data_IF_747159919457
#
_entry.id   IF_747159919457
#
_cell.length_a   1.000
_cell.length_b   1.000
_cell.length_c   1.000
_cell.angle_alpha   90.00
_cell.angle_beta   90.00
_cell.angle_gamma   90.00
#
_symmetry.space_group_name_H-M   'P 1'
#
loop_
_entity.id
_entity.type
_entity.pdbx_description
1 polymer ?
#
# COMPACT_ATOMS: atom_id res chain seq x y z
N UNK A 1 11.79 -12.31 -11.68
CA UNK A 1 11.61 -11.94 -10.19
C UNK A 1 11.36 -10.56 -9.80
N UNK A 2 10.90 -10.57 -8.50
CA UNK A 2 10.61 -9.60 -7.89
C UNK A 2 11.86 -8.44 -7.58
N UNK A 3 11.42 -7.19 -7.05
CA UNK A 3 12.54 -6.32 -6.86
C UNK A 3 11.44 -5.09 -6.65
N UNK A 4 12.15 -4.56 -5.01
CA UNK A 4 11.43 -3.43 -4.66
C UNK A 4 12.48 -2.14 -4.69
N UNK A 5 12.13 -1.30 -5.04
CA UNK A 5 13.41 0.09 -5.08
C UNK A 5 12.71 1.18 -4.74
N UNK A 6 13.23 1.41 -3.27
CA UNK A 6 12.96 3.23 -2.83
C UNK A 6 13.34 4.12 -3.88
N UNK A 7 11.98 4.96 -4.37
CA UNK A 7 11.68 6.29 -5.18
C UNK A 7 13.19 7.03 -5.58
N UNK A 8 13.67 7.45 -6.65
CA UNK A 8 14.44 8.56 -6.50
C UNK A 8 14.04 9.19 -8.31
N UNK A 9 14.84 10.34 -8.14
CA UNK A 9 14.70 11.52 -9.27
C UNK A 9 15.20 10.87 -10.53
N UNK A 10 16.24 9.61 -10.43
CA UNK A 10 16.63 9.20 -11.87
C UNK A 10 15.41 7.78 -12.36
N UNK A 11 15.21 7.33 -11.11
CA UNK A 11 14.13 6.22 -11.87
C UNK A 11 12.64 6.74 -12.67
N UNK A 12 13.68 6.35 -13.99
CA UNK A 12 12.50 6.14 -15.05
C UNK A 12 10.92 5.68 -15.08
N UNK A 13 9.72 6.15 -15.00
CA UNK A 13 8.68 5.81 -14.58
C UNK A 13 7.41 6.22 -15.33
N UNK A 14 8.11 6.12 -16.73
CA UNK A 14 6.99 6.56 -17.54
C UNK A 14 6.16 5.69 -18.31
N UNK A 15 7.04 4.35 -18.61
CA UNK A 15 6.31 3.09 -18.88
C UNK A 15 4.98 2.76 -18.17
N UNK A 16 5.55 3.32 -16.01
CA UNK A 16 4.72 2.97 -15.33
C UNK A 16 3.74 3.84 -15.30
N UNK A 17 3.28 5.09 -15.51
CA UNK A 17 2.47 6.15 -15.80
C UNK A 17 1.71 6.09 -16.90
N UNK A 18 2.39 5.45 -17.97
CA UNK A 18 1.30 5.16 -18.96
C UNK A 18 0.25 4.41 -18.76
N UNK A 19 1.23 3.33 -18.45
CA UNK A 19 0.07 1.79 -18.12
C UNK A 19 -1.10 2.31 -17.12
N UNK A 20 -0.97 2.44 -15.83
CA UNK A 20 -1.65 3.43 -14.57
C UNK A 20 -2.45 4.38 -15.32
N UNK A 21 -2.40 5.25 -15.90
CA UNK A 21 -3.72 6.33 -16.97
C UNK A 21 -4.31 5.36 -17.46
N UNK A 22 -3.88 4.31 -18.37
CA UNK A 22 -4.94 3.59 -19.12
C UNK A 22 -5.48 2.08 -18.44
N UNK A 23 -4.99 1.98 -17.19
CA UNK A 23 -5.68 1.08 -16.57
C UNK A 23 -6.93 1.77 -15.28
N UNK A 24 -7.14 2.92 -15.46
CA UNK A 24 -7.74 4.18 -14.86
C UNK A 24 -6.95 4.35 -13.02
N UNK A 25 -6.04 3.69 -12.88
CA UNK A 25 -5.16 4.72 -12.03
C UNK A 25 -4.45 5.66 -11.33
N UNK A 26 -5.48 6.75 -11.77
CA UNK A 26 -4.98 8.03 -12.17
C UNK A 26 -4.32 8.30 -11.16
N UNK A 27 -4.25 8.16 -9.28
CA UNK A 27 -3.70 8.51 -8.50
C UNK A 27 -1.91 8.42 -8.85
N UNK A 28 -1.89 7.44 -9.54
CA UNK A 28 0.07 6.94 -9.57
C UNK A 28 0.40 7.12 -11.71
N UNK A 29 -0.34 7.69 -12.12
CA UNK A 29 -0.22 8.01 -13.40
C UNK A 29 0.36 9.02 -13.95
N UNK A 30 0.67 9.97 -12.84
CA UNK A 30 1.96 11.32 -13.12
C UNK A 30 2.65 11.55 -11.76
N UNK A 31 3.95 11.96 -11.88
CA UNK A 31 5.00 12.72 -10.70
C UNK A 31 4.33 13.50 -9.99
N UNK A 32 3.52 14.44 -10.97
CA UNK A 32 2.87 15.30 -9.90
C UNK A 32 1.49 14.61 -8.86
N UNK A 33 0.66 13.17 -9.60
CA UNK A 33 -0.12 13.00 -8.57
C UNK A 33 0.39 11.53 -7.84
N UNK A 34 1.49 10.96 -8.30
CA UNK A 34 2.30 9.93 -7.05
C UNK A 34 3.07 10.40 -6.30
N UNK A 35 4.03 11.67 -6.31
CA UNK A 35 5.14 12.19 -5.20
C UNK A 35 4.72 13.81 -4.85
N UNK A 36 4.38 14.86 -6.09
CA UNK A 36 4.73 15.64 -5.64
C UNK A 36 3.29 16.19 -4.62
N UNK A 37 2.57 15.75 -4.88
CA UNK A 37 1.08 15.75 -4.02
C UNK A 37 1.77 15.33 -2.31
N UNK A 38 2.49 15.20 -2.29
CA UNK A 38 3.20 14.47 -0.42
C UNK A 38 4.22 15.23 -0.69
N UNK A 39 5.07 16.62 -1.34
CA UNK A 39 5.68 17.82 -1.02
C UNK A 39 5.75 18.61 0.27
N UNK A 40 4.47 18.74 0.72
CA UNK A 40 4.21 19.33 2.08
C UNK A 40 4.06 18.25 2.96
N UNK A 41 4.54 17.22 3.40
CA UNK A 41 4.43 16.09 3.92
C UNK A 41 6.34 16.00 4.98
N UNK A 42 6.11 15.65 6.30
CA UNK A 42 7.46 16.24 6.56
C UNK A 42 8.62 14.55 6.18
N UNK A 43 7.37 13.57 6.34
CA UNK A 43 7.64 12.25 6.36
C UNK A 43 7.16 11.61 4.96
N UNK A 44 8.15 11.64 3.99
CA UNK A 44 7.21 11.05 2.72
C UNK A 44 8.54 9.68 1.99
N UNK A 45 7.96 8.73 1.82
CA UNK A 45 8.73 7.48 1.27
C UNK A 45 8.29 6.64 -0.16
N UNK A 46 8.54 6.41 -1.05
CA UNK A 46 7.70 5.99 -2.10
C UNK A 46 8.82 5.28 -2.24
N UNK A 47 7.81 3.72 -2.76
CA UNK A 47 8.69 2.43 -3.60
C UNK A 47 7.80 2.10 -4.78
N UNK A 48 8.76 1.41 -5.90
CA UNK A 48 8.62 1.02 -6.86
C UNK A 48 8.86 -0.49 -7.10
N UNK A 49 7.65 -1.43 -7.26
CA UNK A 49 7.74 -2.33 -7.08
C UNK A 49 8.50 -2.85 -8.87
N UNK A 50 9.11 -3.79 -9.18
CA UNK A 50 9.87 -4.14 -10.57
C UNK A 50 9.29 -5.60 -10.42
N UNK A 51 8.66 -6.38 -11.55
CA UNK A 51 9.07 -7.46 -11.92
C UNK A 51 9.48 -7.95 -13.20
N UNK A 52 11.04 -8.53 -13.19
CA UNK A 52 11.69 -8.56 -14.50
C UNK A 52 11.99 -7.27 -14.98
N UNK A 53 12.31 -6.82 -14.39
CA UNK A 53 13.25 -4.85 -14.79
C UNK A 53 12.13 -4.17 -15.03
N UNK A 54 10.47 -4.61 -14.93
CA UNK A 54 9.43 -3.22 -14.98
C UNK A 54 8.55 -2.98 -14.03
N UNK A 55 8.64 -1.80 -14.03
CA UNK A 55 7.98 -1.08 -13.48
C UNK A 55 6.09 -1.82 -13.32
N UNK A 56 6.00 -2.45 -12.15
CA UNK A 56 4.39 -3.16 -11.83
C UNK A 56 3.64 -2.57 -10.82
N UNK A 57 4.28 -1.87 -10.34
CA UNK A 57 3.13 -1.61 -8.64
C UNK A 57 4.21 -0.46 -8.08
N UNK A 58 2.93 0.27 -6.86
CA UNK A 58 4.04 1.02 -6.26
C UNK A 58 3.22 0.97 -4.69
N UNK A 59 3.61 1.34 -3.69
CA UNK A 59 3.17 2.00 -2.84
C UNK A 59 4.28 2.82 -1.44
N UNK A 60 3.71 3.75 -0.86
CA UNK A 60 4.03 4.80 -0.43
C UNK A 60 3.80 4.62 1.29
N UNK A 61 4.61 5.64 1.94
CA UNK A 61 4.33 5.96 3.26
C UNK A 61 4.35 7.88 3.54
N UNK A 62 3.47 8.16 4.33
CA UNK A 62 3.68 9.87 5.32
C UNK A 62 3.32 9.74 6.06
N UNK A 63 3.80 10.41 6.88
CA UNK A 63 3.55 10.94 8.17
C UNK A 63 1.92 11.69 8.23
N UNK A 64 1.76 11.03 9.63
CA UNK A 64 -0.15 11.15 9.82
C UNK A 64 -0.50 11.63 11.36
N UNK A 65 0.57 12.47 11.91
CA UNK A 65 0.48 12.97 13.34
C UNK A 65 -0.32 14.10 13.39
N UNK A 66 -1.12 15.14 11.98
CA UNK A 66 -2.16 15.44 12.46
C UNK A 66 -3.83 15.06 12.47
N UNK A 67 -3.16 13.74 12.00
CA UNK A 67 -4.66 12.82 12.39
C UNK A 67 -4.82 11.81 13.46
N UNK A 68 -3.47 11.40 14.01
CA UNK A 68 -3.46 10.12 14.70
C UNK A 68 -2.65 10.82 16.04
N UNK A 69 -1.98 12.12 16.08
CA UNK A 69 -1.26 12.47 16.92
C UNK A 69 0.52 11.80 16.60
N UNK A 70 1.13 11.95 17.49
CA UNK A 70 2.64 11.89 17.08
C UNK A 70 3.13 10.50 16.81
N UNK A 71 4.26 10.16 16.21
CA UNK A 71 5.09 8.79 15.54
C UNK A 71 3.66 8.26 14.93
N UNK A 72 2.71 8.39 14.18
CA UNK A 72 1.70 7.88 13.53
C UNK A 72 2.51 7.94 12.23
N UNK A 73 1.69 6.90 10.87
CA UNK A 73 2.22 7.08 9.79
C UNK A 73 0.86 6.33 8.52
N UNK A 74 1.04 7.18 7.81
CA UNK A 74 -0.01 6.49 6.97
C UNK A 74 0.43 5.21 5.89
N UNK A 75 0.43 4.03 6.47
CA UNK A 75 0.90 3.26 5.00
C UNK A 75 -0.10 2.92 3.92
N UNK A 76 0.36 2.14 3.07
CA UNK A 76 -0.34 1.42 1.95
C UNK A 76 -0.78 2.67 0.84
N UNK A 77 0.02 4.05 1.21
CA UNK A 77 -0.59 5.13 0.02
C UNK A 77 0.05 4.65 -1.44
N UNK A 78 -0.67 5.31 -2.08
CA UNK A 78 -0.43 5.00 -3.93
C UNK A 78 -0.66 3.68 -3.94
N UNK A 79 -0.97 2.35 -3.26
CA UNK A 79 -0.85 1.23 -3.23
C UNK A 79 -1.94 1.03 -4.98
N UNK A 80 -0.62 0.69 -5.52
CA UNK A 80 -0.87 -0.51 -6.89
C UNK A 80 -0.10 -1.43 -7.39
N UNK A 81 -1.16 -2.26 -8.53
CA UNK A 81 0.09 -3.52 -9.07
C UNK A 81 -1.19 -3.62 -10.54
N UNK A 82 0.32 -3.83 -10.96
CA UNK A 82 -0.57 -3.64 -12.50
C UNK A 82 -0.47 -5.47 -12.76
N UNK A 83 -1.44 -6.12 -12.12
CA UNK A 83 -1.49 -7.48 -12.03
C UNK A 83 -1.22 -8.54 -13.09
N UNK A 84 -1.70 -7.98 -14.33
CA UNK A 84 -1.66 -8.47 -15.51
C UNK A 84 -0.27 -8.49 -16.14
N UNK A 85 0.92 -8.14 -15.68
CA UNK A 85 2.24 -7.80 -15.81
C UNK A 85 2.63 -8.82 -14.66
N UNK A 86 2.27 -9.63 -13.88
CA UNK A 86 2.38 -10.73 -13.17
C UNK A 86 2.05 -12.01 -12.96
N UNK A 87 3.00 -13.17 -12.69
CA UNK A 87 2.54 -14.35 -12.76
C UNK A 87 1.51 -14.80 -11.48
N UNK A 88 1.05 -13.77 -10.73
CA UNK A 88 -0.26 -14.04 -9.11
C UNK A 88 -1.32 -13.57 -10.23
N UNK A 89 -2.13 -14.77 -10.38
CA UNK A 89 -3.51 -14.96 -10.72
C UNK A 89 -4.60 -14.42 -9.44
N UNK A 90 -4.24 -14.58 -7.91
CA UNK A 90 -5.21 -14.48 -6.97
C UNK A 90 -5.35 -13.66 -5.87
N UNK A 91 -5.16 -12.24 -5.99
CA UNK A 91 -4.22 -11.03 -5.19
C UNK A 91 -5.92 -11.02 -4.53
N UNK A 92 -6.87 -11.07 -4.99
CA UNK A 92 -8.19 -10.34 -4.73
C UNK A 92 -8.95 -11.04 -4.34
N UNK A 93 -8.87 -12.93 -4.01
CA UNK A 93 -9.33 -14.13 -3.70
C UNK A 93 -9.52 -13.72 -1.85
N UNK A 94 -10.92 -14.39 -1.42
CA UNK A 94 -10.64 -14.44 -0.05
C UNK A 94 -9.57 -14.94 0.67
N UNK A 95 -9.00 -16.36 0.18
CA UNK A 95 -7.89 -16.82 0.19
C UNK A 95 -6.56 -15.99 -0.08
N UNK A 96 -6.95 -15.15 -1.08
CA UNK A 96 -4.90 -14.03 -1.21
C UNK A 96 -5.19 -13.26 -0.07
N UNK A 97 -6.08 -12.72 0.41
CA UNK A 97 -6.24 -11.79 1.54
C UNK A 97 -6.02 -12.25 3.07
N UNK A 98 -6.83 -13.45 3.04
CA UNK A 98 -7.06 -13.99 4.72
C UNK A 98 -5.34 -14.85 4.39
N UNK A 99 -5.09 -15.32 3.80
CA UNK A 99 -3.55 -15.81 3.88
C UNK A 99 -2.44 -15.27 3.38
N UNK A 100 -3.00 -13.61 3.74
CA UNK A 100 -1.58 -12.82 3.22
C UNK A 100 -0.74 -12.99 2.06
N UNK A 101 -1.48 -14.18 0.84
CA UNK A 101 -0.87 -14.58 -0.70
C UNK A 101 -1.20 -13.47 -1.41
N UNK A 102 -0.63 -11.86 -1.31
CA UNK A 102 -1.21 -10.97 -2.19
C UNK A 102 0.10 -9.79 -1.99
N UNK A 103 0.52 -8.99 -3.00
CA UNK A 103 1.54 -8.25 -3.01
C UNK A 103 1.52 -7.48 -1.85
N UNK A 104 0.64 -6.59 -1.87
CA UNK A 104 0.31 -5.73 -0.36
C UNK A 104 0.56 -6.36 0.46
N UNK A 105 0.35 -7.60 1.18
CA UNK A 105 0.51 -8.28 2.55
C UNK A 105 2.45 -8.70 2.14
N UNK A 106 2.83 -9.43 1.16
CA UNK A 106 4.19 -9.91 0.91
C UNK A 106 5.19 -9.17 0.82
N UNK A 107 4.44 -7.74 -0.03
CA UNK A 107 6.02 -7.14 -0.17
C UNK A 107 5.66 -5.81 0.65
N UNK A 108 4.42 -4.94 -0.07
CA UNK A 108 4.82 -3.44 0.82
C UNK A 108 4.21 -3.26 1.88
N UNK A 109 3.24 -4.24 2.42
CA UNK A 109 3.36 -3.77 3.89
C UNK A 109 5.22 -4.10 4.61
N UNK A 110 5.35 -5.08 4.65
CA UNK A 110 6.79 -5.31 5.01
C UNK A 110 7.41 -4.66 4.73
N UNK A 111 8.20 -3.58 3.68
CA UNK A 111 8.80 -2.39 2.99
C UNK A 111 8.91 -1.14 3.81
N UNK A 112 6.98 -1.10 4.26
CA UNK A 112 6.93 0.59 4.94
C UNK A 112 7.36 -0.12 6.38
N UNK A 113 7.40 -1.05 7.16
CA UNK A 113 7.65 -1.07 8.58
C UNK A 113 9.11 -1.22 8.53
N UNK A 114 9.79 -1.77 7.79
CA UNK A 114 11.11 -2.11 7.90
C UNK A 114 11.55 -0.42 7.56
N UNK A 115 11.39 0.48 6.83
CA UNK A 115 11.44 1.41 6.83
C UNK A 115 11.43 2.60 8.06
N UNK A 116 10.52 2.11 8.53
CA UNK A 116 9.81 3.45 9.90
C UNK A 116 10.23 3.10 11.12
N UNK A 117 10.21 3.92 12.31
CA UNK A 117 10.92 3.84 13.07
C UNK A 117 10.54 2.69 14.09
N UNK A 118 10.91 2.03 14.87
CA UNK A 118 10.30 1.31 15.84
C UNK A 118 9.43 1.87 16.95
N UNK A 119 8.64 1.25 17.44
CA UNK A 119 7.39 1.24 18.10
C UNK A 119 6.53 2.74 17.40
N UNK A 120 6.65 2.93 15.88
CA UNK A 120 5.33 4.01 15.42
C UNK A 120 4.42 3.12 15.26
N UNK A 121 3.20 3.84 14.98
CA UNK A 121 1.53 3.72 14.59
C UNK A 121 1.51 3.69 13.47
N UNK A 122 0.80 2.48 13.08
CA UNK A 122 1.17 2.58 11.54
C UNK A 122 -1.11 2.28 11.28
N UNK A 123 -1.34 3.29 9.99
CA UNK A 123 -2.59 2.95 9.97
C UNK A 123 -2.74 3.67 8.60
N UNK A 124 -3.77 2.58 7.79
CA UNK A 124 -4.64 2.52 6.51
C UNK A 124 -5.26 3.39 6.36
N UNK A 125 -6.17 3.64 5.44
CA UNK A 125 -7.23 4.54 5.13
C UNK A 125 -8.05 3.70 3.81
N UNK A 126 -9.54 3.59 3.87
CA UNK A 126 -10.51 3.42 2.86
C UNK A 126 -11.08 4.01 2.74
N UNK A 127 -12.00 3.95 1.28
CA UNK A 127 -13.36 4.96 1.35
C UNK A 127 -14.22 4.43 0.51
N UNK A 128 -15.60 4.64 0.26
CA UNK A 128 -16.47 4.17 -0.30
C UNK A 128 -16.39 5.09 -2.00
N UNK A 129 -14.92 5.63 -1.98
CA UNK A 129 -15.49 6.26 -3.86
C UNK A 129 -14.93 4.73 -4.67
N UNK A 130 -15.43 4.87 -6.48
CA UNK A 130 -15.01 3.82 -6.96
C UNK A 130 -14.06 4.19 -7.88
N UNK A 131 -12.93 4.86 -6.93
CA UNK A 131 -12.02 5.21 -7.57
C UNK A 131 -10.71 4.10 -6.89
N UNK A 132 -9.55 3.40 -8.12
CA UNK A 132 -8.82 2.51 -7.98
C UNK A 132 -9.64 0.88 -6.91
N UNK A 133 -10.45 0.87 -6.96
CA UNK A 133 -10.85 -0.62 -6.50
C UNK A 133 -11.25 -0.14 -5.05
N UNK A 134 -11.57 1.06 -4.44
CA UNK A 134 -11.31 1.56 -2.72
C UNK A 134 -12.88 1.32 -1.93
N UNK A 135 -13.47 0.87 -2.64
CA UNK A 135 -14.66 -0.41 -2.43
C UNK A 135 -15.04 -1.37 -2.01
N UNK A 136 -14.22 -1.98 -2.88
CA UNK A 136 -13.67 -3.53 -2.30
C UNK A 136 -12.44 -3.23 -1.42
N UNK A 137 -11.84 -2.10 -1.40
CA UNK A 137 -10.68 -2.27 -0.38
C UNK A 137 -11.35 -2.14 1.19
N UNK A 138 -12.52 -0.92 1.10
CA UNK A 138 -13.06 -0.92 2.26
C UNK A 138 -14.57 -2.09 2.75
N UNK A 139 -15.06 -2.80 1.70
CA UNK A 139 -16.17 -3.53 1.73
C UNK A 139 -15.72 -5.16 2.04
N UNK A 140 -14.13 -5.32 1.23
CA UNK A 140 -14.23 -7.14 1.58
C UNK A 140 -12.75 -7.00 2.34
N UNK A 141 -11.75 -6.45 1.84
CA UNK A 141 -10.35 -6.65 2.15
C UNK A 141 -10.21 -6.02 3.85
N UNK A 142 -10.99 -5.20 3.96
CA UNK A 142 -10.66 -4.09 5.69
C UNK A 142 -11.26 -5.24 6.37
N UNK A 143 -12.68 -5.52 6.03
CA UNK A 143 -13.82 -6.25 6.65
C UNK A 143 -12.81 -7.59 7.26
N UNK A 144 -12.49 -8.30 5.94
CA UNK A 144 -11.99 -9.71 6.07
C UNK A 144 -10.37 -9.52 7.34
N UNK A 145 -9.44 -8.49 7.21
CA UNK A 145 -8.54 -8.26 8.40
C UNK A 145 -8.68 -7.97 8.96
N UNK A 146 -10.37 -7.36 9.73
CA UNK A 146 -10.67 -7.14 10.80
C UNK A 146 -11.03 -7.57 11.85
N UNK A 147 -11.34 -9.06 10.45
CA UNK A 147 -12.15 -9.86 12.13
C UNK A 147 -11.03 -11.22 12.26
N UNK A 148 -9.85 -11.04 11.30
CA UNK A 148 -8.84 -11.64 11.59
C UNK A 148 -7.67 -10.88 12.66
N UNK A 149 -8.15 -10.00 13.17
CA UNK A 149 -7.15 -8.92 14.01
C UNK A 149 -6.37 -8.62 13.43
N UNK A 150 -6.24 -8.50 12.38
CA UNK A 150 -5.17 -7.74 11.97
C UNK A 150 -5.14 -6.20 11.40
N UNK A 151 -6.46 -5.61 11.26
CA UNK A 151 -6.40 -4.53 11.72
C UNK A 151 -7.40 -4.02 12.74
N UNK A 152 -7.70 -2.93 13.25
CA UNK A 152 -8.83 -2.27 13.94
C UNK A 152 -9.46 -1.14 13.34
N UNK A 153 -10.70 -0.67 13.64
CA UNK A 153 -11.60 0.81 13.09
C UNK A 153 -10.91 1.20 14.35
N UNK A 154 -10.69 2.94 13.88
CA UNK A 154 -10.09 3.72 14.93
C UNK A 154 -11.43 5.02 14.04
N UNK A 155 -11.77 5.20 13.24
CA UNK A 155 -12.44 6.66 13.39
C UNK A 155 -12.75 6.88 11.69
N UNK A 156 -14.13 7.39 11.16
CA UNK A 156 -13.82 7.56 10.22
C UNK A 156 -13.78 9.14 10.39
N UNK A 157 -13.14 10.03 8.93
CA UNK A 157 -12.02 11.44 8.36
C UNK A 157 -12.90 11.87 7.42
N UNK A 158 -13.26 13.03 7.60
CA UNK A 158 -13.26 14.02 5.87
C UNK A 158 -11.47 13.88 5.60
N UNK A 159 -10.82 13.36 4.43
CA UNK A 159 -9.15 14.06 4.46
C UNK A 159 -8.67 13.61 3.10
N UNK A 160 -8.11 14.68 2.68
CA UNK A 160 -7.32 15.22 1.43
C UNK A 160 -9.02 14.65 0.22
N UNK A 161 -9.99 15.71 0.45
CA UNK A 161 -11.18 15.67 -0.41
C UNK A 161 -12.21 14.95 -0.06
N UNK A 162 -11.91 13.68 0.71
CA UNK A 162 -12.91 12.28 0.46
C UNK A 162 -13.04 12.04 1.97
N UNK A 163 -14.62 11.29 2.57
CA UNK A 163 -14.98 10.93 3.74
C UNK A 163 -13.96 8.95 3.41
N UNK A 164 -13.11 9.15 4.52
CA UNK A 164 -11.85 7.64 4.80
C UNK A 164 -12.57 7.44 6.22
N UNK A 165 -12.48 5.95 6.35
CA UNK A 165 -12.70 5.12 7.32
C UNK A 165 -11.04 4.70 7.95
N UNK A 166 -10.27 5.14 8.50
CA UNK A 166 -8.85 4.72 9.20
C UNK A 166 -9.03 3.20 9.85
N UNK A 167 -8.01 2.88 9.83
CA UNK A 167 -7.67 1.86 10.70
C UNK A 167 -5.90 1.38 10.97
N UNK A 168 -6.46 0.67 12.33
CA UNK A 168 -4.76 0.97 12.48
C UNK A 168 -4.41 -0.41 12.51
N UNK A 169 -3.06 -0.54 11.98
CA UNK A 169 -2.57 -2.16 11.77
C UNK A 169 -1.91 -2.97 12.93
N UNK A 170 -2.41 -4.09 13.01
CA UNK A 170 -1.57 -4.58 14.45
C UNK A 170 -0.46 -5.69 13.90
N UNK A 171 0.74 -5.26 14.07
CA UNK A 171 1.71 -5.43 13.52
C UNK A 171 2.08 -6.72 13.82
N UNK A 172 2.11 -6.60 15.01
CA UNK A 172 2.77 -8.25 15.57
C UNK A 172 1.25 -9.54 15.38
N UNK A 173 0.32 -9.21 15.14
CA UNK A 173 -0.71 -10.13 14.85
C UNK A 173 -0.21 -10.61 13.28
N UNK A 174 0.10 -9.50 12.51
CA UNK A 174 -0.21 -9.15 11.07
C UNK A 174 1.22 -10.42 10.59
N UNK A 175 2.46 -9.95 11.19
CA UNK A 175 3.63 -11.14 10.95
C UNK A 175 3.50 -12.10 12.03
N UNK A 176 2.82 -12.36 12.42
CA UNK A 176 2.61 -14.34 13.09
C UNK A 176 1.79 -14.77 12.17
N UNK A 177 0.54 -14.22 11.12
CA UNK A 177 0.27 -14.19 10.47
C UNK A 177 0.62 -15.15 9.32
N UNK A 178 1.55 -13.84 8.87
CA UNK A 178 2.49 -13.93 7.11
C UNK A 178 3.42 -14.87 7.69
N UNK A 179 4.01 -15.17 8.63
CA UNK A 179 5.05 -16.52 8.70
C UNK A 179 4.18 -18.30 9.17
N UNK A 180 2.97 -17.90 8.59
CA UNK A 180 2.10 -19.19 8.62
C UNK A 180 2.05 -19.91 7.36
N UNK A 181 3.00 -18.64 6.40
CA UNK A 181 2.64 -18.91 4.89
C UNK A 181 3.88 -18.63 4.50
N UNK A 182 4.19 -19.21 2.72
CA UNK A 182 5.32 -19.46 2.05
C UNK A 182 5.48 -17.78 1.97
N UNK A 183 6.53 -17.12 2.30
CA UNK A 183 7.24 -16.10 2.29
C UNK A 183 7.15 -15.19 0.50
N UNK A 184 7.57 -14.42 0.08
CA UNK A 184 7.64 -14.65 -1.50
C UNK A 184 9.35 -13.96 -1.43
N UNK A 185 10.01 -14.30 -2.70
CA UNK A 185 11.35 -13.65 -2.52
C UNK A 185 11.66 -12.17 -3.30
N UNK A 186 11.95 -11.55 -3.08
CA UNK A 186 12.05 -10.28 -3.63
C UNK A 186 13.30 -9.23 -2.81
N UNK A 187 14.14 -8.88 -3.79
CA UNK A 187 15.50 -8.02 -3.42
C UNK A 187 14.76 -6.85 -3.27
N UNK A 188 15.53 -5.84 -2.31
CA UNK A 188 15.48 -4.53 -1.68
C UNK A 188 16.52 -4.28 -2.25
N UNK A 189 16.23 -2.94 -3.36
CA UNK A 189 17.21 -2.20 -4.01
C UNK A 189 17.77 -1.31 -3.85
#
# INVERSE_FOLDING_TARGET
MYEIKKYTNDLDLSFFYQRCQEKGFLNNASQKRLIDSFSKQKYFNLWILFYDNLPVGSTAVHDFDEVMGENSYRICVRTCALTELLPIKHMRTKDGITKHQNICSQIFIPVTLDALPKNSKYYITSSNKDEASMQKVNGIWAKLLSKQGVIKKVKDIFYRGTNQTVWQLNTEEFMKQIDQHTKWEYQTV
#
